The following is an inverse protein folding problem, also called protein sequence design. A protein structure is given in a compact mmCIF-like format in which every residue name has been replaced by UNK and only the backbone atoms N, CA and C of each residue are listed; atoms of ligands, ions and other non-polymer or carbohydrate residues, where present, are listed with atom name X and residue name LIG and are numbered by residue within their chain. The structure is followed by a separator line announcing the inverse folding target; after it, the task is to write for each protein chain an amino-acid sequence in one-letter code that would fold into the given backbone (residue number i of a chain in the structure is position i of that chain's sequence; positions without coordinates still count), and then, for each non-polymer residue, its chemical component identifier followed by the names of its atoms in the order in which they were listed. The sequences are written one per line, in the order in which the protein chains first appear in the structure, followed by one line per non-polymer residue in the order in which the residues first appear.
data_IF_632711988582
#
_entry.id   IF_632711988582
#
_cell.length_a   1.000
_cell.length_b   1.000
_cell.length_c   1.000
_cell.angle_alpha   90.00
_cell.angle_beta   90.00
_cell.angle_gamma   90.00
#
_symmetry.space_group_name_H-M   'P 1'
#
loop_
_entity.id
_entity.type
_entity.pdbx_description
1 polymer ?
#
# COMPACT_ATOMS: atom_id res chain seq x y z
N UNK A 1 23.83 38.28 -10.88
CA UNK A 1 22.38 38.09 -10.23
C UNK A 1 21.69 37.82 -11.16
N UNK A 2 21.53 36.11 -10.48
CA UNK A 2 20.32 35.08 -11.09
C UNK A 2 19.83 34.65 -9.78
N UNK A 3 18.91 34.41 -9.41
CA UNK A 3 17.75 34.67 -8.41
C UNK A 3 17.25 32.74 -8.70
N UNK A 4 18.22 32.63 -7.65
CA UNK A 4 17.88 30.55 -7.81
C UNK A 4 16.50 31.22 -6.33
N UNK A 5 15.30 31.35 -6.61
CA UNK A 5 14.27 31.33 -5.48
C UNK A 5 14.08 29.64 -5.65
N UNK A 6 14.59 28.90 -3.94
CA UNK A 6 14.22 27.43 -4.04
C UNK A 6 12.81 27.79 -3.85
N UNK A 7 12.22 26.63 -4.65
CA UNK A 7 10.85 25.73 -5.03
C UNK A 7 10.88 25.40 -3.61
N UNK A 8 9.91 26.60 -3.17
CA UNK A 8 9.65 25.73 -1.43
C UNK A 8 8.54 24.45 -1.74
N UNK A 9 8.96 22.53 -1.75
CA UNK A 9 7.98 21.83 -2.28
C UNK A 9 6.46 21.53 -1.21
N UNK A 10 5.81 22.14 -1.67
CA UNK A 10 4.58 22.14 -0.65
C UNK A 10 4.30 20.48 0.23
N UNK A 11 4.44 20.83 0.91
CA UNK A 11 4.67 19.37 2.20
C UNK A 11 3.26 18.73 1.64
N UNK A 12 3.37 17.18 1.04
CA UNK A 12 1.85 16.53 0.92
C UNK A 12 0.85 16.54 1.38
N UNK A 13 -0.42 16.38 1.60
CA UNK A 13 -1.43 16.38 2.06
C UNK A 13 -1.51 15.38 2.76
N UNK A 14 -1.71 14.83 4.15
CA UNK A 14 -2.06 13.85 4.73
C UNK A 14 -3.08 12.60 4.04
N UNK A 15 -2.58 12.00 3.75
CA UNK A 15 -3.68 11.39 2.82
C UNK A 15 -5.26 10.68 4.04
N UNK A 16 -6.67 10.42 3.65
CA UNK A 16 -7.38 10.67 4.28
C UNK A 16 -7.34 8.75 4.60
N UNK A 17 -7.79 8.28 5.70
CA UNK A 17 -7.59 6.68 6.08
C UNK A 17 -9.08 6.59 6.34
N UNK A 18 -9.40 5.12 6.26
CA UNK A 18 -10.72 4.64 6.82
C UNK A 18 -10.52 3.45 7.72
N UNK A 19 -11.07 2.98 8.68
CA UNK A 19 -10.89 2.46 9.50
C UNK A 19 -11.74 0.50 8.70
N UNK A 20 -10.57 -0.37 8.80
CA UNK A 20 -11.51 -1.42 7.83
C UNK A 20 -12.67 -1.95 8.18
N UNK A 21 -13.65 -1.40 9.17
CA UNK A 21 -15.15 -2.39 9.96
C UNK A 21 -15.89 -0.65 8.98
N UNK A 22 -15.04 0.51 8.81
CA UNK A 22 -16.05 1.44 7.66
C UNK A 22 -16.14 0.74 6.23
N UNK A 23 -14.93 0.68 6.06
CA UNK A 23 -14.83 -0.27 4.33
C UNK A 23 -15.43 -1.05 4.05
N UNK A 24 -15.68 -2.22 5.12
CA UNK A 24 -16.59 -3.41 4.76
C UNK A 24 -17.88 -3.21 5.39
N UNK A 25 -18.28 -2.30 6.12
CA UNK A 25 -19.72 -1.87 5.72
C UNK A 25 -19.97 -0.88 4.71
N UNK A 26 -19.44 -0.54 3.71
CA UNK A 26 -19.80 0.52 2.11
C UNK A 26 -19.22 -0.26 1.63
N UNK A 27 -18.86 -1.35 1.27
CA UNK A 27 -19.17 -2.71 0.56
C UNK A 27 -19.94 -3.58 0.94
N UNK A 28 -20.27 -3.71 1.28
CA UNK A 28 -21.53 -4.68 2.08
C UNK A 28 -23.25 -3.67 1.73
N UNK A 29 -22.90 -2.69 2.22
CA UNK A 29 -23.78 -1.83 1.40
C UNK A 29 -24.02 -1.33 -0.12
N UNK A 30 -22.74 -1.64 -0.70
CA UNK A 30 -22.75 -1.81 -2.39
C UNK A 30 -23.44 -3.17 -2.75
N UNK A 31 -23.23 -3.88 -1.89
CA UNK A 31 -23.40 -5.63 -2.10
C UNK A 31 -24.69 -5.78 -2.32
N UNK A 32 -25.40 -5.19 -1.38
CA UNK A 32 -26.77 -5.55 -1.30
C UNK A 32 -27.91 -4.45 -2.26
N UNK A 33 -27.39 -3.93 -3.07
CA UNK A 33 -27.65 -2.96 -4.63
C UNK A 33 -29.24 -2.66 -3.79
N UNK A 34 -29.14 -1.56 -2.94
CA UNK A 34 -30.14 -0.84 -2.54
C UNK A 34 -30.38 0.51 -3.10
N UNK A 35 -28.64 0.94 -3.26
CA UNK A 35 -27.97 1.90 -3.46
C UNK A 35 -27.02 1.95 -4.55
N UNK A 36 -27.24 2.83 -5.56
CA UNK A 36 -25.85 2.91 -6.48
C UNK A 36 -24.99 3.04 -5.60
N UNK A 37 -23.48 2.92 -6.41
CA UNK A 37 -22.17 3.40 -5.88
C UNK A 37 -22.21 4.36 -5.68
N UNK A 38 -22.76 5.63 -6.41
CA UNK A 38 -22.62 6.78 -6.86
C UNK A 38 -23.48 7.49 -5.98
N UNK A 39 -24.53 6.89 -5.23
CA UNK A 39 -25.18 7.46 -4.10
C UNK A 39 -24.64 7.28 -2.30
N UNK A 40 -24.20 5.95 -2.47
CA UNK A 40 -23.43 5.73 -1.38
C UNK A 40 -22.06 6.56 -1.10
N UNK A 41 -21.15 6.84 -2.26
CA UNK A 41 -20.69 7.69 -2.37
C UNK A 41 -20.58 9.57 -1.92
N UNK A 42 -21.36 9.75 -2.09
CA UNK A 42 -22.38 10.93 -1.98
C UNK A 42 -22.87 10.91 -0.25
N UNK A 43 -23.53 9.78 0.12
CA UNK A 43 -24.13 9.89 1.45
C UNK A 43 -22.79 9.62 2.60
N UNK A 44 -21.95 9.50 2.15
CA UNK A 44 -20.49 9.19 2.92
C UNK A 44 -19.50 10.35 2.54
N UNK A 45 -19.73 11.17 1.95
CA UNK A 45 -18.19 12.12 1.60
C UNK A 45 -17.12 11.53 0.97
N UNK A 46 -17.56 10.36 0.24
CA UNK A 46 -16.47 9.81 -0.23
C UNK A 46 -16.18 9.84 -1.68
N UNK A 47 -15.04 9.37 -2.31
CA UNK A 47 -14.94 9.93 -4.00
C UNK A 47 -15.44 8.37 -4.65
N UNK A 48 -16.08 8.36 -5.50
CA UNK A 48 -17.01 7.23 -6.01
C UNK A 48 -15.74 6.02 -6.52
N UNK A 49 -14.52 6.53 -6.78
CA UNK A 49 -13.42 5.85 -7.02
C UNK A 49 -13.08 4.74 -5.87
N UNK A 50 -13.04 5.26 -4.78
CA UNK A 50 -12.49 4.73 -3.52
C UNK A 50 -13.79 3.94 -3.45
N UNK A 51 -14.55 3.96 -3.31
CA UNK A 51 -16.12 3.00 -2.78
C UNK A 51 -15.78 1.84 -3.62
N UNK A 52 -15.71 2.07 -5.32
CA UNK A 52 -15.32 1.35 -6.39
C UNK A 52 -13.83 0.67 -6.01
N UNK A 53 -12.86 0.83 -5.78
CA UNK A 53 -12.08 0.32 -5.23
C UNK A 53 -12.22 -0.71 -4.59
N UNK A 54 -12.73 -0.45 -3.18
CA UNK A 54 -13.13 -1.15 -1.80
C UNK A 54 -14.15 -2.53 -2.37
N UNK A 55 -14.90 -2.09 -2.94
CA UNK A 55 -16.03 -2.96 -3.60
C UNK A 55 -15.05 -4.39 -4.41
N UNK A 56 -14.07 -4.06 -5.67
CA UNK A 56 -13.37 -4.59 -6.35
C UNK A 56 -12.51 -5.42 -5.56
N UNK A 57 -11.66 -5.09 -4.25
CA UNK A 57 -10.76 -5.52 -3.40
C UNK A 57 -11.24 -6.64 -2.62
N UNK A 58 -12.74 -6.33 -2.22
CA UNK A 58 -13.61 -7.23 -1.63
C UNK A 58 -14.01 -8.12 -2.18
N UNK A 59 -14.60 -8.60 -3.42
CA UNK A 59 -14.44 -9.30 -4.50
C UNK A 59 -13.30 -10.09 -4.81
N UNK A 60 -12.19 -9.66 -4.91
CA UNK A 60 -10.75 -10.53 -5.08
C UNK A 60 -10.66 -11.06 -3.56
N UNK A 61 -11.00 -10.69 -2.49
CA UNK A 61 -10.68 -11.36 -1.52
C UNK A 61 -11.72 -12.04 -1.12
N UNK A 62 -12.92 -12.02 -1.85
CA UNK A 62 -13.85 -13.42 -1.80
C UNK A 62 -13.47 -14.40 -2.68
N UNK A 63 -12.64 -14.09 -3.77
CA UNK A 63 -12.62 -15.21 -5.09
C UNK A 63 -13.58 -14.71 -6.22
N UNK A 64 -14.63 -13.66 -5.79
CA UNK A 64 -15.33 -13.51 -7.04
C UNK A 64 -14.46 -12.78 -8.25
N UNK A 65 -13.51 -12.65 -8.09
CA UNK A 65 -12.55 -12.15 -9.08
C UNK A 65 -10.71 -11.78 -9.12
N UNK A 66 -10.68 -11.92 -10.04
CA UNK A 66 -8.87 -11.75 -10.46
C UNK A 66 -8.05 -10.90 -9.42
N UNK A 67 -7.32 -11.75 -9.01
CA UNK A 67 -6.02 -10.81 -8.33
C UNK A 67 -5.77 -10.94 -7.20
N UNK A 68 -4.47 -10.14 -6.33
CA UNK A 68 -4.09 -10.49 -5.31
C UNK A 68 -5.13 -10.23 -3.94
N UNK A 69 -5.46 -10.76 -3.00
CA UNK A 69 -6.04 -10.42 -1.97
C UNK A 69 -5.28 -9.70 -1.41
N UNK A 70 -5.84 -8.89 -0.46
CA UNK A 70 -5.87 -7.92 0.58
C UNK A 70 -4.31 -8.24 1.61
N UNK A 71 -4.24 -9.66 2.08
CA UNK A 71 -3.47 -10.84 2.84
C UNK A 71 -2.38 -11.13 1.70
N UNK A 72 -2.46 -11.53 0.36
CA UNK A 72 -1.53 -11.90 0.15
C UNK A 72 -0.54 -10.76 -0.64
N UNK A 73 -1.04 -9.52 -0.51
CA UNK A 73 -0.47 -8.15 -0.71
C UNK A 73 0.24 -7.99 0.16
N UNK A 74 -0.08 -8.47 1.45
CA UNK A 74 0.56 -7.18 2.80
C UNK A 74 1.77 -8.63 3.19
N UNK A 75 1.66 -9.97 3.03
CA UNK A 75 2.59 -11.08 2.85
C UNK A 75 3.50 -10.53 2.16
N UNK A 76 3.48 -10.55 0.64
CA UNK A 76 4.41 -9.98 -0.66
C UNK A 76 5.47 -8.88 -0.41
N UNK A 77 4.24 -7.86 0.53
CA UNK A 77 4.95 -6.35 0.93
C UNK A 77 6.14 -6.68 2.35
N UNK A 78 5.88 -7.89 3.25
CA UNK A 78 6.74 -8.32 4.37
C UNK A 78 7.64 -8.92 3.32
N UNK A 79 6.92 -10.07 2.44
CA UNK A 79 8.57 -10.47 2.39
C UNK A 79 9.77 -9.92 1.32
N UNK A 80 8.99 -9.13 1.01
CA UNK A 80 9.94 -7.91 0.17
C UNK A 80 10.87 -6.91 1.01
N UNK A 81 10.01 -6.60 1.79
CA UNK A 81 11.19 -6.37 3.34
C UNK A 81 12.15 -7.06 3.64
N UNK A 82 11.94 -8.37 4.25
CA UNK A 82 12.53 -8.86 4.64
C UNK A 82 14.23 -9.43 3.67
N UNK A 83 13.25 -9.44 2.34
CA UNK A 83 14.22 -9.36 1.61
C UNK A 83 15.34 -8.83 1.26
N UNK A 84 15.06 -7.55 1.70
CA UNK A 84 15.87 -6.21 1.42
C UNK A 84 16.80 -6.57 2.59
N UNK A 85 16.14 -6.46 3.86
CA UNK A 85 17.02 -6.39 4.93
C UNK A 85 18.31 -7.67 4.94
N UNK A 86 17.64 -8.99 4.22
CA UNK A 86 18.57 -10.04 4.38
C UNK A 86 19.91 -9.91 3.23
N UNK A 87 19.35 -9.09 2.07
CA UNK A 87 20.68 -8.37 0.96
C UNK A 87 21.37 -7.84 1.73
N UNK A 88 21.20 -6.87 2.44
CA UNK A 88 21.88 -6.22 3.06
C UNK A 88 22.77 -6.75 3.67
N UNK A 89 22.43 -7.53 4.95
CA UNK A 89 23.02 -8.14 5.94
C UNK A 89 23.90 -8.98 5.39
N UNK A 90 23.88 -10.04 4.31
CA UNK A 90 24.50 -10.63 3.09
C UNK A 90 25.66 -9.43 2.99
N UNK A 91 25.95 -8.70 2.15
CA UNK A 91 26.52 -7.27 1.52
C UNK A 91 27.59 -7.34 2.68
N UNK A 92 27.23 -7.27 4.01
CA UNK A 92 28.13 -6.67 5.46
C UNK A 92 28.77 -7.88 5.59
N UNK A 93 28.22 -9.16 5.28
CA UNK A 93 28.94 -10.03 5.96
C UNK A 93 30.23 -10.40 4.65
N UNK A 94 29.72 -10.35 3.43
CA UNK A 94 30.93 -10.21 2.78
C UNK A 94 31.93 -9.54 2.28
N UNK A 95 31.90 -7.83 3.32
CA UNK A 95 32.74 -6.99 3.41
C UNK A 95 33.76 -7.69 4.39
N UNK A 96 33.14 -7.90 5.64
CA UNK A 96 33.35 -8.16 6.76
C UNK A 96 34.82 -9.31 6.14
N UNK A 97 34.19 -10.80 5.60
CA UNK A 97 34.87 -11.83 5.04
C UNK A 97 36.17 -11.12 4.66
N UNK A 98 35.88 -10.45 3.42
CA UNK A 98 36.72 -10.10 2.39
C UNK A 98 37.81 -9.54 3.22
N UNK A 99 37.59 -8.42 4.23
CA UNK A 99 38.60 -7.66 5.42
C UNK A 99 39.45 -8.76 5.83
N UNK A 100 38.73 -9.57 6.47
CA UNK A 100 39.34 -10.81 7.36
C UNK A 100 40.45 -11.82 6.50
N UNK A 101 40.34 -12.01 5.44
CA UNK A 101 40.62 -12.79 4.20
C UNK A 101 41.88 -11.64 3.47
N UNK A 102 41.97 -10.81 4.01
CA UNK A 102 43.16 -10.08 3.46
C UNK A 102 44.06 -9.60 4.96
N UNK A 103 43.41 -9.59 5.94
CA UNK A 103 44.68 -8.88 7.46
C UNK A 103 45.33 -10.66 7.65
N UNK A 104 44.71 -11.96 7.39
CA UNK A 104 45.30 -13.05 7.49
C UNK A 104 46.15 -13.82 6.73
N UNK A 105 46.84 -12.62 5.93
CA UNK A 105 48.13 -12.72 4.86
C UNK A 105 49.18 -12.05 4.63
#
# INVERSE_FOLDING_TARGET
MFIMESMRKKRPRPRRSFTPEFKAEIVELCRRGDRSVGQVARDFELTETAVRSWVRQAEVDAGERDGLTSGEREELAALRRENRRLREDVEVLKRATAFFAKETR
#
